data_IF_949483761455
#
_entry.id   IF_949483761455
#
_cell.length_a   1.000
_cell.length_b   1.000
_cell.length_c   1.000
_cell.angle_alpha   90.00
_cell.angle_beta   90.00
_cell.angle_gamma   90.00
#
_symmetry.space_group_name_H-M   'P 1'
#
loop_
_entity.id
_entity.type
_entity.pdbx_description
1 polymer ?
#
# COMPACT_ATOMS: atom_id res chain seq x y z
N UNK A 1 5.12 10.82 10.53
CA UNK A 1 6.56 9.71 9.72
C UNK A 1 6.60 9.29 8.60
N UNK A 2 5.22 9.18 7.87
CA UNK A 2 5.13 8.64 6.76
C UNK A 2 5.70 10.34 5.96
N UNK A 3 4.97 10.94 5.92
CA UNK A 3 5.89 12.68 5.62
C UNK A 3 7.50 13.14 5.40
N UNK A 4 7.95 11.88 5.76
CA UNK A 4 9.23 11.79 5.84
C UNK A 4 10.43 10.80 4.14
N UNK A 5 8.90 9.82 3.68
CA UNK A 5 9.40 9.04 3.01
C UNK A 5 9.45 9.76 1.46
N UNK A 6 8.66 10.62 1.17
CA UNK A 6 8.54 11.15 -0.21
C UNK A 6 10.20 12.27 -0.10
N UNK A 7 10.29 13.24 0.72
CA UNK A 7 11.55 14.03 0.52
C UNK A 7 12.63 13.20 0.43
N UNK A 8 12.88 12.09 1.29
CA UNK A 8 14.15 10.78 0.85
C UNK A 8 14.40 10.36 -0.10
N UNK A 9 13.37 10.04 -0.70
CA UNK A 9 13.19 9.45 -1.84
C UNK A 9 13.62 10.40 -3.38
N UNK A 10 13.11 11.79 -3.09
CA UNK A 10 13.32 12.52 -4.07
C UNK A 10 14.18 13.45 -3.72
N UNK A 11 15.05 13.11 -2.99
CA UNK A 11 16.36 13.73 -2.75
C UNK A 11 17.44 12.78 -3.30
N UNK A 12 17.03 11.40 -3.02
CA UNK A 12 18.38 10.44 -3.60
C UNK A 12 18.21 10.37 -5.52
N UNK A 13 16.38 10.33 -5.46
CA UNK A 13 16.38 10.07 -7.11
C UNK A 13 16.90 11.34 -7.96
N UNK A 14 16.76 12.81 -7.32
CA UNK A 14 17.84 14.06 -7.73
C UNK A 14 19.01 14.19 -7.59
N UNK A 15 19.51 12.74 -7.30
CA UNK A 15 21.03 12.60 -7.52
C UNK A 15 21.36 11.48 -8.39
N UNK A 16 20.73 11.29 -9.35
CA UNK A 16 20.82 9.92 -9.94
C UNK A 16 20.84 10.77 -11.45
N UNK A 17 21.29 9.91 -12.78
CA UNK A 17 21.10 10.41 -13.90
C UNK A 17 19.62 10.97 -14.01
N UNK A 18 19.47 11.71 -14.88
CA UNK A 18 18.80 12.55 -15.56
C UNK A 18 16.83 12.18 -14.52
N UNK A 19 17.52 13.35 -13.63
CA UNK A 19 16.44 13.49 -12.44
C UNK A 19 14.87 13.63 -12.82
N UNK A 20 15.44 14.76 -13.65
CA UNK A 20 13.59 14.93 -14.60
C UNK A 20 12.25 14.05 -14.49
N UNK A 21 13.10 13.08 -15.83
CA UNK A 21 12.57 12.01 -16.21
C UNK A 21 12.34 10.75 -14.81
N UNK A 22 13.32 10.77 -14.20
CA UNK A 22 13.11 10.13 -13.43
C UNK A 22 12.46 10.26 -12.52
N UNK A 23 12.17 11.44 -11.47
CA UNK A 23 10.99 12.10 -10.69
C UNK A 23 9.81 12.11 -10.99
N UNK A 24 9.69 12.60 -12.91
CA UNK A 24 7.96 12.40 -13.09
C UNK A 24 7.53 10.94 -12.93
N UNK A 25 8.66 10.11 -13.72
CA UNK A 25 7.78 8.58 -13.90
C UNK A 25 7.63 7.77 -12.18
N UNK A 26 8.79 8.04 -11.22
CA UNK A 26 8.49 7.72 -9.77
C UNK A 26 7.02 8.45 -9.21
N UNK A 27 7.19 9.60 -9.70
CA UNK A 27 5.26 10.53 -9.12
C UNK A 27 4.43 9.65 -9.88
N UNK A 28 4.70 9.59 -11.09
CA UNK A 28 3.37 8.67 -11.55
C UNK A 28 3.39 7.43 -11.39
N UNK A 29 4.30 6.19 -11.33
CA UNK A 29 4.04 5.06 -10.91
C UNK A 29 3.52 4.96 -9.27
N UNK A 30 3.85 6.05 -8.13
CA UNK A 30 3.52 6.08 -6.77
C UNK A 30 2.13 7.08 -6.96
N UNK A 31 1.67 7.65 -7.89
CA UNK A 31 0.26 7.94 -7.74
C UNK A 31 -0.81 6.87 -8.18
N UNK A 32 -0.13 5.83 -9.07
CA UNK A 32 -1.03 4.71 -9.61
C UNK A 32 -1.01 3.95 -8.71
N UNK A 33 0.10 3.61 -8.01
CA UNK A 33 0.24 2.56 -6.87
C UNK A 33 -0.71 3.00 -5.70
N UNK A 34 -0.63 4.25 -5.33
CA UNK A 34 -1.68 4.84 -4.65
C UNK A 34 -2.95 4.49 -4.68
N UNK A 35 -3.78 4.77 -5.64
CA UNK A 35 -4.74 4.33 -5.96
C UNK A 35 -5.22 3.09 -6.16
N UNK A 36 -4.64 2.19 -7.06
CA UNK A 36 -4.42 0.13 -6.95
C UNK A 36 -4.51 -0.13 -5.03
N UNK A 37 -3.74 0.46 -4.27
CA UNK A 37 -3.94 0.31 -3.07
C UNK A 37 -4.66 0.50 -2.23
N UNK A 38 -5.75 1.90 -2.53
CA UNK A 38 -6.83 2.63 -2.29
C UNK A 38 -7.69 1.74 -1.24
N UNK A 39 -8.30 -0.13 -1.79
CA UNK A 39 -9.44 -0.81 -1.30
C UNK A 39 -8.59 -1.30 -0.02
N UNK A 40 -7.28 -1.43 -0.40
CA UNK A 40 -6.92 -2.17 1.06
C UNK A 40 -6.34 -1.21 2.05
N UNK A 41 -6.09 -0.18 2.13
CA UNK A 41 -6.14 0.98 3.24
C UNK A 41 -7.18 0.67 4.35
N UNK A 42 -8.06 0.27 4.22
CA UNK A 42 -8.92 0.50 5.17
C UNK A 42 -9.17 -1.34 6.06
N UNK A 43 -8.31 -2.22 5.69
CA UNK A 43 -8.11 -3.45 6.21
C UNK A 43 -7.61 -3.14 7.73
N UNK A 44 -6.64 -2.30 8.58
CA UNK A 44 -6.50 -1.87 9.96
C UNK A 44 -7.62 -1.76 10.73
N UNK A 45 -8.33 -0.73 10.12
CA UNK A 45 -10.06 -0.30 10.34
C UNK A 45 -10.99 -1.67 11.04
N UNK A 46 -10.94 -2.14 9.57
CA UNK A 46 -11.41 -3.51 9.69
C UNK A 46 -11.13 -4.63 10.54
N UNK A 47 -9.77 -4.99 10.35
CA UNK A 47 -9.04 -5.40 11.49
C UNK A 47 -9.24 -5.64 13.19
N UNK A 48 -9.11 -4.12 13.34
CA UNK A 48 -9.26 -3.48 14.49
C UNK A 48 -11.00 -3.66 15.38
N UNK A 49 -12.05 -3.46 14.43
CA UNK A 49 -13.47 -3.69 14.64
C UNK A 49 -13.90 -4.76 14.63
N UNK A 50 -13.45 -6.03 13.93
CA UNK A 50 -14.27 -6.86 13.73
C UNK A 50 -13.51 -8.09 13.85
N UNK A 51 -12.13 -8.24 14.34
CA UNK A 51 -11.79 -9.69 14.84
C UNK A 51 -12.23 -9.59 16.40
N UNK A 52 -12.62 -10.79 16.61
CA UNK A 52 -13.07 -10.82 17.97
C UNK A 52 -12.53 -12.38 18.50
N UNK A 53 -12.62 -13.38 17.81
CA UNK A 53 -12.47 -14.59 18.28
C UNK A 53 -11.58 -15.31 17.22
N UNK A 54 -11.58 -16.67 17.21
CA UNK A 54 -10.78 -17.32 16.23
C UNK A 54 -11.60 -17.50 15.13
N UNK A 55 -12.96 -16.97 14.77
CA UNK A 55 -13.77 -17.60 13.69
C UNK A 55 -13.66 -16.16 13.01
N UNK A 56 -13.89 -15.13 13.30
CA UNK A 56 -13.69 -13.66 13.18
C UNK A 56 -12.46 -13.57 12.19
N UNK A 57 -11.21 -14.10 13.34
CA UNK A 57 -10.05 -14.05 12.25
C UNK A 57 -9.68 -14.45 10.92
N UNK A 58 -10.46 -16.01 11.05
CA UNK A 58 -10.08 -16.65 9.81
C UNK A 58 -10.81 -16.36 8.58
N UNK A 59 -12.04 -16.24 9.21
CA UNK A 59 -13.14 -15.23 8.02
C UNK A 59 -12.47 -13.95 7.42
N UNK A 60 -12.65 -13.10 8.37
CA UNK A 60 -11.48 -11.90 8.11
C UNK A 60 -10.23 -11.83 7.23
N UNK A 61 -9.82 -13.01 7.85
CA UNK A 61 -8.28 -13.16 7.12
C UNK A 61 -8.56 -13.69 5.30
N UNK A 62 -9.70 -14.83 5.47
CA UNK A 62 -9.77 -15.56 3.91
C UNK A 62 -10.30 -14.08 3.20
N UNK A 63 -11.03 -13.34 3.68
CA UNK A 63 -11.76 -11.84 3.17
C UNK A 63 -10.55 -10.84 2.54
N UNK A 64 -9.33 -10.65 3.49
CA UNK A 64 -8.43 -9.78 3.25
C UNK A 64 -7.37 -10.47 2.04
N UNK A 65 -7.02 -11.61 1.83
CA UNK A 65 -6.45 -12.58 1.06
C UNK A 65 -7.25 -12.27 -0.19
N UNK A 66 -7.92 -12.71 -0.27
CA UNK A 66 -8.80 -12.64 -1.80
C UNK A 66 -8.83 -11.02 -2.03
N UNK A 67 -9.26 -9.80 -0.96
CA UNK A 67 -9.17 -8.67 -1.52
C UNK A 67 -7.71 -8.30 -2.31
N UNK A 68 -6.59 -8.70 -1.33
CA UNK A 68 -5.31 -8.30 -1.81
C UNK A 68 -5.08 -9.24 -3.42
N UNK A 69 -5.87 -10.27 -3.30
CA UNK A 69 -5.45 -11.24 -5.00
C UNK A 69 -6.60 -10.43 -5.91
N UNK A 70 -7.15 -9.99 -5.81
CA UNK A 70 -8.14 -9.43 -6.57
C UNK A 70 -7.19 -8.18 -7.11
N UNK A 71 -7.15 -6.95 -5.85
CA UNK A 71 -6.01 -5.85 -6.38
C UNK A 71 -4.84 -6.28 -6.94
N UNK A 72 -4.05 -7.15 -6.68
CA UNK A 72 -2.74 -7.43 -7.47
C UNK A 72 -3.26 -7.77 -8.52
N UNK A 73 -3.98 -8.96 -8.82
CA UNK A 73 -4.36 -8.95 -10.16
C UNK A 73 -4.92 -8.34 -11.01
N UNK A 74 -5.74 -7.00 -10.45
CA UNK A 74 -6.12 -5.63 -11.16
C UNK A 74 -4.90 -5.24 -11.61
N UNK A 75 -3.93 -4.51 -10.47
CA UNK A 75 -2.59 -4.15 -10.98
C UNK A 75 -1.95 -4.78 -12.33
N UNK A 76 -1.75 -6.20 -11.83
CA UNK A 76 -0.89 -7.16 -13.47
C UNK A 76 -2.27 -6.85 -14.71
N UNK A 77 -3.22 -6.72 -14.70
CA UNK A 77 -4.29 -6.43 -15.78
C UNK A 77 -3.84 -4.87 -16.42
N UNK A 78 -3.85 -3.81 -15.14
CA UNK A 78 -3.28 -2.56 -15.91
C UNK A 78 -1.68 -2.46 -16.64
N UNK A 79 -0.55 -3.76 -16.21
CA UNK A 79 1.00 -4.12 -16.58
C UNK A 79 0.12 -4.13 -17.79
N UNK A 80 -0.53 -5.18 -18.17
CA UNK A 80 -0.16 -5.52 -19.90
C UNK A 80 -0.09 -4.47 -20.53
N UNK A 81 0.73 -4.97 -21.45
CA UNK A 81 1.58 -3.32 -22.46
C UNK A 81 0.47 -2.92 -22.99
N UNK A 82 -0.47 -3.41 -23.54
CA UNK A 82 -1.70 -2.23 -24.23
C UNK A 82 -2.32 -1.44 -23.53
N UNK A 83 -2.61 -1.90 -22.31
CA UNK A 83 -3.51 -1.65 -21.49
C UNK A 83 -2.85 -0.35 -20.76
N UNK A 84 -1.48 -0.86 -20.29
CA UNK A 84 -0.33 -0.15 -20.31
C UNK A 84 -0.15 1.38 -20.96
N UNK A 85 0.12 1.02 -22.03
CA UNK A 85 0.14 2.07 -22.76
C UNK A 85 -0.74 2.94 -23.27
N UNK A 86 -1.78 2.36 -23.39
CA UNK A 86 -3.47 3.15 -23.51
C UNK A 86 -3.33 4.13 -22.46
N UNK A 87 -3.62 3.55 -21.22
CA UNK A 87 -3.84 4.48 -20.23
C UNK A 87 -2.72 5.95 -19.98
N UNK A 88 -1.22 5.51 -20.07
CA UNK A 88 -0.16 6.41 -20.20
C UNK A 88 -0.19 6.98 -20.80
N UNK A 89 -0.55 6.77 -22.11
CA UNK A 89 -0.03 8.04 -23.48
C UNK A 89 -1.35 8.25 -23.99
N UNK A 90 -2.21 7.67 -23.77
CA UNK A 90 -3.54 8.44 -24.50
C UNK A 90 -4.09 8.88 -23.48
N UNK A 91 -4.51 8.40 -22.29
CA UNK A 91 -5.80 8.61 -21.52
C UNK A 91 -5.24 9.60 -20.25
N UNK A 92 -3.48 9.55 -20.00
CA UNK A 92 -2.94 10.84 -18.62
C UNK A 92 -2.14 11.45 -20.00
N UNK A 93 -1.54 11.28 -21.07
CA UNK A 93 -1.01 12.00 -21.92
C UNK A 93 0.55 12.15 -21.60
N UNK A 94 1.52 11.04 -20.71
CA UNK A 94 2.59 10.97 -19.59
C UNK A 94 3.02 11.28 -20.98
N UNK A 95 4.68 11.53 -21.04
CA UNK A 95 5.78 11.57 -22.72
C UNK A 95 6.21 9.98 -22.35
N UNK A 96 6.63 9.59 -23.47
CA UNK A 96 6.98 8.23 -23.39
C UNK A 96 8.02 7.69 -23.26
N UNK A 97 8.77 8.45 -23.08
CA UNK A 97 10.22 8.26 -21.59
C UNK A 97 9.61 8.06 -20.33
N UNK A 98 9.13 8.61 -20.03
CA UNK A 98 8.30 8.93 -18.42
C UNK A 98 7.20 7.52 -18.26
N UNK A 99 6.89 7.27 -19.49
CA UNK A 99 5.54 6.00 -19.16
C UNK A 99 6.72 4.70 -19.14
N UNK A 100 7.73 4.79 -19.81
CA UNK A 100 8.52 3.48 -20.22
C UNK A 100 8.83 3.01 -18.83
N UNK A 101 9.94 4.51 -17.95
CA UNK A 101 10.35 4.55 -16.72
C UNK A 101 9.09 4.53 -15.67
N UNK A 102 8.21 4.45 -15.47
CA UNK A 102 7.22 4.31 -14.75
C UNK A 102 6.56 2.96 -14.82
N UNK A 103 6.23 2.00 -16.11
CA UNK A 103 6.27 0.91 -16.67
C UNK A 103 7.15 -0.22 -15.27
N UNK A 104 7.91 -0.06 -15.40
CA UNK A 104 9.02 -1.10 -14.50
C UNK A 104 9.21 -0.88 -13.17
N UNK A 105 8.80 0.75 -12.91
CA UNK A 105 8.15 1.08 -11.70
C UNK A 105 7.25 0.05 -10.87
N UNK A 106 6.43 0.55 -11.90
CA UNK A 106 4.80 -0.43 -11.12
C UNK A 106 5.23 -1.34 -11.42
N UNK A 107 6.23 -2.45 -12.00
CA UNK A 107 6.15 -3.70 -12.19
C UNK A 107 7.15 -4.31 -10.76
N UNK A 108 8.00 -3.54 -10.07
CA UNK A 108 8.83 -3.36 -9.00
C UNK A 108 8.07 -3.09 -7.67
N UNK A 109 6.83 -2.33 -8.04
CA UNK A 109 5.44 -2.09 -7.32
C UNK A 109 4.67 -3.13 -7.02
N UNK A 110 4.67 -4.41 -7.49
CA UNK A 110 3.67 -5.21 -7.88
C UNK A 110 3.21 -6.09 -6.36
N UNK A 111 4.47 -6.35 -5.63
CA UNK A 111 4.14 -6.67 -4.16
C UNK A 111 3.87 -5.87 -3.63
N UNK A 112 3.73 -4.87 -3.60
CA UNK A 112 3.15 -3.38 -2.63
C UNK A 112 1.55 -3.49 -1.93
N UNK A 113 0.73 -3.62 -2.60
CA UNK A 113 -0.63 -3.72 -2.15
C UNK A 113 -0.91 -5.20 -1.65
N UNK A 114 -0.48 -6.16 -1.93
CA UNK A 114 -0.53 -7.50 -1.50
C UNK A 114 0.27 -6.84 -0.09
N UNK A 115 1.55 -6.76 0.31
CA UNK A 115 2.08 -6.36 1.53
C UNK A 115 1.48 -5.60 2.28
N UNK A 116 0.93 -3.93 2.11
CA UNK A 116 0.52 -2.96 2.72
C UNK A 116 -0.77 -3.83 3.34
N UNK A 117 -1.33 -4.33 2.82
CA UNK A 117 -2.58 -4.98 3.34
C UNK A 117 -2.87 -6.45 4.33
N UNK A 118 -1.61 -6.94 3.77
CA UNK A 118 -1.13 -8.26 4.73
C UNK A 118 -0.64 -7.16 6.23
N UNK A 119 0.16 -6.34 6.34
CA UNK A 119 0.95 -5.63 7.01
C UNK A 119 -0.61 -4.96 8.06
N UNK A 120 -2.00 -4.24 7.14
CA UNK A 120 -2.34 -3.67 7.98
C UNK A 120 -3.36 -4.65 9.05
N UNK A 121 -3.45 -5.63 8.67
CA UNK A 121 -4.34 -6.70 9.06
C UNK A 121 -3.53 -6.97 10.45
N UNK A 122 -2.75 -7.00 10.44
CA UNK A 122 -1.87 -7.59 11.78
C UNK A 122 -1.79 -6.37 12.51
N UNK A 123 -1.52 -5.29 11.61
CA UNK A 123 -1.53 -3.69 12.87
C UNK A 123 -2.63 -3.61 13.34
N UNK A 124 -3.84 -4.39 12.89
CA UNK A 124 -5.42 -3.52 13.57
C UNK A 124 -5.18 -4.96 14.79
N UNK A 125 -4.59 -6.21 14.48
CA UNK A 125 -4.98 -6.93 15.74
C UNK A 125 -3.99 -6.56 17.10
N UNK A 126 -2.77 -6.01 16.55
CA UNK A 126 -1.53 -5.12 17.55
C UNK A 126 -2.54 -4.21 18.27
N UNK A 127 -3.24 -3.43 17.48
CA UNK A 127 -3.97 -2.05 18.04
C UNK A 127 -4.92 -2.83 18.87
N UNK A 128 -5.75 -3.68 18.65
CA UNK A 128 -6.98 -4.11 19.14
C UNK A 128 -6.19 -4.84 20.47
N UNK A 129 -4.92 -5.29 20.82
CA UNK A 129 -4.71 -6.33 21.99
C UNK A 129 -3.65 -4.84 22.56
N UNK A 130 -3.97 -3.40 22.43
CA UNK A 130 -3.34 -2.47 23.10
C UNK A 130 -1.85 -2.37 22.89
N UNK A 131 -1.72 -2.98 21.81
CA UNK A 131 0.36 -3.09 21.24
C UNK A 131 0.74 -2.01 20.25
N UNK A 132 -0.21 -0.82 20.28
CA UNK A 132 0.41 0.01 19.50
C UNK A 132 1.89 0.46 19.76
N UNK A 133 2.60 0.06 19.94
CA UNK A 133 4.25 0.08 20.26
C UNK A 133 5.22 -0.38 19.62
N UNK A 134 4.23 -1.64 18.93
CA UNK A 134 4.87 -2.54 18.10
C UNK A 134 4.14 -2.27 16.20
N UNK A 135 3.46 -1.48 16.54
CA UNK A 135 3.39 -0.86 15.34
C UNK A 135 3.94 0.44 14.98
N UNK A 136 4.41 1.26 15.83
CA UNK A 136 5.52 2.07 16.09
C UNK A 136 6.84 1.66 15.28
N UNK A 137 7.55 0.67 15.96
CA UNK A 137 8.22 -0.17 16.04
C UNK A 137 8.79 -0.53 14.37
N UNK A 138 7.73 -1.30 13.95
CA UNK A 138 7.10 -2.10 12.82
C UNK A 138 7.48 -0.64 11.19
N UNK A 139 6.51 0.29 11.62
CA UNK A 139 7.26 1.43 10.86
C UNK A 139 8.76 2.41 11.09
N UNK A 140 9.64 1.86 11.66
CA UNK A 140 10.72 2.17 11.91
C UNK A 140 11.66 1.20 11.36
N UNK A 141 11.21 -0.29 11.04
CA UNK A 141 12.23 -0.91 10.23
C UNK A 141 11.52 -0.57 8.82
N UNK A 142 10.43 -0.56 8.47
CA UNK A 142 10.66 0.28 7.30
C UNK A 142 11.29 1.41 6.58
N UNK A 143 10.99 2.31 7.58
CA UNK A 143 12.28 3.54 6.91
C UNK A 143 13.62 3.08 6.84
N UNK A 144 14.27 2.44 8.11
CA UNK A 144 15.31 1.84 8.09
C UNK A 144 15.58 0.90 6.42
N UNK A 145 14.86 -0.08 6.26
CA UNK A 145 15.17 -0.66 5.47
C UNK A 145 15.28 0.35 4.22
N UNK A 146 14.04 0.99 4.18
CA UNK A 146 13.48 1.80 2.40
C UNK A 146 15.02 2.50 3.00
N UNK A 147 15.81 3.30 3.38
CA UNK A 147 16.59 4.25 3.59
C UNK A 147 17.74 2.92 3.01
N UNK A 148 17.91 2.42 3.94
CA UNK A 148 19.27 1.36 3.41
C UNK A 148 19.50 0.76 2.27
N UNK A 149 18.15 0.43 1.41
CA UNK A 149 17.80 -0.04 -0.04
C UNK A 149 18.01 1.03 -0.77
N UNK A 150 17.66 2.31 -0.78
CA UNK A 150 17.78 3.63 -1.41
C UNK A 150 19.52 3.85 -1.22
N UNK A 151 19.96 4.01 -0.20
CA UNK A 151 21.51 3.93 -0.41
C UNK A 151 22.48 3.55 -0.98
N UNK A 152 22.14 1.68 -0.57
CA UNK A 152 22.46 0.98 -1.38
C UNK A 152 22.59 0.97 -2.84
N UNK A 153 21.31 1.14 -3.67
CA UNK A 153 20.94 1.07 -4.63
C UNK A 153 21.79 2.26 -5.34
N UNK A 154 21.44 3.59 -4.83
CA UNK A 154 22.64 4.80 -5.19
C UNK A 154 23.74 4.76 -5.26
N UNK A 155 24.82 4.06 -4.31
CA UNK A 155 26.10 3.96 -4.35
C UNK A 155 26.78 2.50 -5.10
N UNK A 156 25.69 1.50 -5.24
CA UNK A 156 26.82 0.28 -5.69
C UNK A 156 25.87 0.23 -7.11
N UNK A 157 25.00 0.58 -7.90
CA UNK A 157 24.02 -0.25 -8.69
C UNK A 157 23.97 0.44 -9.84
N UNK A 158 23.62 2.33 -8.97
CA UNK A 158 22.97 3.41 -10.16
C UNK A 158 21.50 3.14 -11.10
N UNK A 159 20.69 2.19 -10.75
CA UNK A 159 19.82 1.99 -11.60
C UNK A 159 19.35 3.42 -11.65
N UNK A 160 18.08 3.21 -12.58
CA UNK A 160 17.20 4.57 -13.12
C UNK A 160 16.09 4.80 -11.87
N UNK A 161 16.69 6.14 -11.55
CA UNK A 161 15.91 6.69 -10.00
C UNK A 161 14.22 6.74 -9.70
N UNK A 162 13.66 6.48 -10.74
CA UNK A 162 12.37 5.72 -10.71
C UNK A 162 12.13 4.72 -10.20
N UNK A 163 12.98 3.48 -10.13
CA UNK A 163 13.26 2.36 -10.33
C UNK A 163 13.70 1.99 -8.56
N UNK A 164 14.88 2.89 -8.20
CA UNK A 164 15.50 2.91 -7.17
C UNK A 164 14.46 3.72 -6.37
N UNK A 165 13.56 4.27 -6.15
CA UNK A 165 12.17 4.90 -5.44
C UNK A 165 11.33 3.57 -5.25
N UNK A 166 10.85 2.90 -6.35
CA UNK A 166 9.76 1.88 -6.32
C UNK A 166 10.25 0.70 -5.62
N UNK A 167 11.93 0.29 -5.71
CA UNK A 167 12.42 -0.88 -4.92
C UNK A 167 12.51 -0.63 -3.56
N UNK A 168 12.79 1.02 -3.00
CA UNK A 168 13.38 1.07 -1.86
C UNK A 168 11.80 1.46 -1.14
N UNK A 169 10.65 1.64 -1.63
CA UNK A 169 9.25 1.53 -1.26
C UNK A 169 9.20 0.31 -1.15
N UNK A 170 8.95 -0.71 -1.90
CA UNK A 170 8.65 -1.83 -1.72
C UNK A 170 9.12 -3.17 -0.98
N UNK A 171 10.58 -2.70 -0.89
CA UNK A 171 11.11 -3.48 -0.17
C UNK A 171 10.93 -2.72 1.69
N UNK A 172 10.95 -1.99 1.67
CA UNK A 172 10.64 -1.69 3.22
C UNK A 172 9.21 -1.92 3.46
N UNK A 173 8.25 -1.93 2.38
CA UNK A 173 6.93 -2.04 3.20
C UNK A 173 6.98 -3.91 3.34
N UNK A 174 7.98 -4.82 2.28
CA UNK A 174 7.70 -5.85 2.20
C UNK A 174 8.66 -6.45 3.81
N UNK A 175 9.41 -5.99 4.14
CA UNK A 175 10.41 -6.14 5.57
C UNK A 175 9.24 -5.81 6.59
N UNK A 176 8.49 -4.73 6.65
CA UNK A 176 7.58 -4.36 7.90
C UNK A 176 6.39 -5.07 7.57
N UNK A 177 5.62 -5.89 6.88
CA UNK A 177 5.03 -6.86 6.55
C UNK A 177 5.53 -8.42 6.94
N UNK A 178 6.45 -8.77 6.58
CA UNK A 178 7.36 -9.69 7.78
C UNK A 178 7.36 -9.68 9.11
N UNK A 179 7.69 -8.42 9.57
CA UNK A 179 8.03 -8.08 10.90
C UNK A 179 6.77 -8.11 12.01
N UNK A 180 5.63 -7.41 10.71
CA UNK A 180 4.30 -7.42 11.68
C UNK A 180 3.58 -8.56 12.15
N UNK A 181 4.18 -9.58 11.44
CA UNK A 181 3.30 -11.15 11.04
C UNK A 181 4.02 -11.68 12.79
N UNK A 182 5.31 -11.42 12.88
CA UNK A 182 6.11 -11.74 13.87
C UNK A 182 5.76 -11.31 15.06
N UNK A 183 5.47 -9.63 15.39
CA UNK A 183 5.08 -9.31 16.62
C UNK A 183 4.26 -9.16 16.45
N UNK A 184 3.22 -9.67 16.03
CA UNK A 184 1.52 -10.47 16.08
C UNK A 184 1.01 -11.48 16.21
N UNK A 185 2.31 -12.41 16.37
CA UNK A 185 2.34 -14.10 16.84
C UNK A 185 1.76 -14.17 18.06
N UNK A 186 2.08 -13.80 19.30
CA UNK A 186 1.65 -13.85 20.40
C UNK A 186 -0.22 -13.11 21.08
N UNK A 187 -0.48 -11.98 20.13
CA UNK A 187 -1.59 -11.52 19.74
C UNK A 187 -2.70 -12.50 19.33
N UNK A 188 -2.56 -13.00 18.30
CA UNK A 188 -2.53 -14.37 17.01
C UNK A 188 -3.61 -15.49 18.10
N UNK A 189 -1.71 -16.05 18.55
CA UNK A 189 -1.98 -17.55 19.01
C UNK A 189 -3.05 -16.83 20.50
N UNK A 190 -3.18 -15.89 21.47
CA UNK A 190 -4.24 -15.58 22.34
C UNK A 190 -5.94 -15.49 21.71
N UNK A 191 -6.04 -14.77 20.08
CA UNK A 191 -7.14 -15.27 19.60
C UNK A 191 -7.63 -16.64 18.99
N UNK A 192 -6.52 -17.24 19.00
CA UNK A 192 -6.67 -18.63 18.53
C UNK A 192 -7.31 -20.05 19.70
N UNK A 193 -6.29 -19.16 20.90
CA UNK A 193 -6.77 -20.18 22.28
C UNK A 193 -8.06 -19.66 22.75
N UNK A 194 -8.58 -18.33 22.66
CA UNK A 194 -9.64 -17.94 23.00
C UNK A 194 -10.99 -18.75 21.82
N UNK A 195 -11.20 -19.83 22.87
CA UNK A 195 -12.53 -21.02 22.29
C UNK A 195 -13.86 -20.15 22.03
N UNK A 196 -14.53 -19.77 21.06
CA UNK A 196 -15.45 -19.06 20.54
C UNK A 196 -16.50 -18.99 21.64
N UNK A 197 -17.07 -18.11 22.84
CA UNK A 197 -18.03 -18.13 23.73
C UNK A 197 -18.94 -18.98 23.04
N UNK A 198 -19.25 -19.83 23.49
CA UNK A 198 -20.17 -20.73 23.23
C UNK A 198 -21.47 -20.54 23.71
N UNK A 199 -23.07 -20.12 23.00
CA UNK A 199 -23.97 -19.76 23.10
C UNK A 199 -24.54 -19.85 24.66
N UNK A 200 -24.08 -20.69 25.32
CA UNK A 200 -24.67 -21.04 26.55
C UNK A 200 -24.25 -20.32 27.31
N UNK A 201 -23.42 -18.94 27.66
CA UNK A 201 -22.87 -18.36 28.47
C UNK A 201 -23.22 -16.80 28.96
N UNK A 202 -23.90 -16.01 27.68
CA UNK A 202 -24.57 -15.27 27.53
C UNK A 202 -25.73 -14.79 27.78
N UNK A 203 -27.01 -14.60 28.72
CA UNK A 203 -28.20 -14.46 28.73
C UNK A 203 -27.77 -12.48 28.45
N UNK A 204 -27.91 -12.48 27.24
CA UNK A 204 -27.85 -10.67 26.32
C UNK A 204 -28.04 -10.45 24.80
N UNK A 205 -29.13 -9.70 24.96
CA UNK A 205 -29.12 -9.07 23.42
C UNK A 205 -28.44 -9.39 22.69
N UNK A 206 -26.89 -9.57 22.76
CA UNK A 206 -25.53 -9.48 21.70
C UNK A 206 -25.29 -10.77 21.43
N UNK A 207 -26.03 -11.86 21.84
CA UNK A 207 -25.82 -13.72 21.77
C UNK A 207 -25.57 -13.44 20.38
N UNK A 208 -23.81 -13.65 19.97
CA UNK A 208 -23.28 -14.47 18.94
C UNK A 208 -23.99 -14.43 17.18
N UNK A 209 -24.01 -13.12 17.01
CA UNK A 209 -23.94 -12.81 15.39
C UNK A 209 -22.48 -13.35 14.88
N UNK A 210 -22.76 -14.25 14.09
CA UNK A 210 -21.35 -14.97 13.82
C UNK A 210 -21.15 -14.00 12.77
N UNK A 211 -20.07 -13.68 12.40
CA UNK A 211 -19.38 -12.53 11.64
C UNK A 211 -18.97 -13.17 9.96
N UNK A 212 -20.19 -13.13 9.27
CA UNK A 212 -20.62 -13.70 8.08
C UNK A 212 -20.01 -11.92 6.81
N UNK A 213 -19.49 -12.70 5.85
CA UNK A 213 -18.81 -11.93 4.64
C UNK A 213 -20.23 -11.20 4.42
N UNK A 214 -21.25 -11.11 4.58
CA UNK A 214 -21.92 -10.32 4.05
C UNK A 214 -22.29 -9.00 5.19
N UNK A 215 -21.57 -9.31 6.08
CA UNK A 215 -21.45 -8.34 7.50
C UNK A 215 -20.27 -7.84 7.12
N UNK A 216 -19.08 -8.42 6.90
CA UNK A 216 -17.56 -7.70 6.37
C UNK A 216 -17.90 -6.73 5.31
N UNK A 217 -18.64 -7.33 4.14
CA UNK A 217 -18.57 -6.81 3.07
C UNK A 217 -19.13 -4.87 3.25
N UNK A 218 -20.57 -5.36 4.02
CA UNK A 218 -21.20 -4.31 4.28
C UNK A 218 -20.54 -3.06 5.32
N UNK A 219 -19.63 -3.76 6.07
CA UNK A 219 -18.64 -3.09 7.01
C UNK A 219 -17.58 -2.25 6.12
N UNK A 220 -17.06 -2.63 5.13
CA UNK A 220 -15.85 -2.64 4.42
C UNK A 220 -16.15 -1.57 3.34
N UNK A 221 -17.44 -1.80 2.92
CA UNK A 221 -17.84 -0.95 1.08
C UNK A 221 -17.51 -0.11 1.47
N UNK A 222 -18.03 1.31 2.45
CA UNK A 222 -17.63 2.40 2.30
C UNK A 222 -16.58 2.61 2.73
N UNK A 223 -15.95 2.20 3.93
CA UNK A 223 -14.55 2.49 3.91
C UNK A 223 -13.94 2.35 2.84
N UNK A 224 -13.84 1.51 2.53
CA UNK A 224 -12.91 1.30 0.56
C UNK A 224 -13.29 2.31 -0.12
N UNK A 225 -14.43 2.41 -0.64
CA UNK A 225 -15.45 3.81 -1.51
C UNK A 225 -14.74 5.03 -0.60
N UNK A 226 -14.23 4.82 0.61
CA UNK A 226 -14.33 6.88 0.97
C UNK A 226 -12.43 6.89 0.82
N UNK A 227 -11.96 5.79 1.09
CA UNK A 227 -10.50 5.68 0.36
C UNK A 227 -9.86 5.52 -0.47
N UNK A 228 -10.63 5.38 -1.74
CA UNK A 228 -10.42 5.14 -3.01
C UNK A 228 -10.91 6.57 -3.39
N UNK A 229 -12.20 7.20 -3.10
CA UNK A 229 -11.99 8.73 -3.73
C UNK A 229 -11.16 9.67 -2.60
N UNK A 230 -10.58 9.01 -1.66
CA UNK A 230 -9.31 10.09 -1.27
C UNK A 230 -8.33 10.12 -1.84
N UNK A 231 -7.93 8.99 -2.27
CA UNK A 231 -6.39 8.84 -2.76
C UNK A 231 -6.50 9.07 -4.39
N UNK A 232 -7.82 9.00 -5.17
CA UNK A 232 -7.96 9.46 -6.70
C UNK A 232 -7.02 10.63 -6.65
N UNK A 233 -7.25 11.64 -5.87
CA UNK A 233 -6.90 13.07 -6.01
C UNK A 233 -5.38 13.13 -6.48
N UNK A 234 -4.45 12.19 -6.14
CA UNK A 234 -3.25 11.78 -6.39
C UNK A 234 -3.18 11.72 -7.78
N UNK A 235 -3.85 10.74 -8.49
CA UNK A 235 -3.89 10.19 -10.16
C UNK A 235 -4.59 11.18 -10.59
N UNK A 236 -5.48 12.02 -10.35
CA UNK A 236 -6.24 12.86 -10.92
C UNK A 236 -5.12 14.50 -11.16
N UNK A 237 -4.56 14.86 -9.90
CA UNK A 237 -3.44 15.62 -10.43
C UNK A 237 -2.09 15.00 -11.39
N UNK A 238 -2.25 14.10 -11.05
CA UNK A 238 -1.36 13.40 -12.43
C UNK A 238 -1.75 13.49 -13.69
N UNK A 239 -3.21 13.56 -13.97
CA UNK A 239 -3.79 13.56 -15.09
C UNK A 239 -3.65 14.79 -15.79
N UNK A 240 -4.00 16.16 -14.95
CA UNK A 240 -3.91 17.12 -15.35
C UNK A 240 -2.30 17.99 -15.19
N UNK A 241 -1.60 17.43 -14.75
CA UNK A 241 -0.16 17.56 -15.01
C UNK A 241 0.63 16.81 -16.43
N UNK A 242 0.18 15.67 -16.49
CA UNK A 242 0.60 15.30 -18.12
C UNK A 242 0.22 15.69 -19.19
N UNK A 243 -1.06 16.94 -19.08
CA UNK A 243 -1.31 17.59 -20.48
C UNK A 243 -1.15 19.23 -20.22
N UNK A 244 -0.06 19.74 -18.90
CA UNK A 244 0.57 21.23 -18.92
C UNK A 244 1.23 21.22 -20.28
N UNK A 245 1.58 22.75 -20.02
CA UNK A 245 2.43 23.32 -21.29
C UNK A 245 3.81 22.67 -21.10
N UNK A 246 4.48 21.94 -19.84
CA UNK A 246 5.79 21.69 -19.39
C UNK A 246 5.29 20.60 -18.77
N UNK A 247 4.89 18.95 -19.42
CA UNK A 247 4.29 17.87 -18.62
C UNK A 247 5.18 17.62 -17.72
N UNK A 248 6.52 17.37 -18.14
CA UNK A 248 8.14 16.92 -17.41
C UNK A 248 8.19 17.21 -16.16
N UNK A 249 8.31 19.01 -16.37
CA UNK A 249 8.72 19.85 -15.16
C UNK A 249 7.61 19.64 -13.94
N UNK A 250 6.35 19.29 -14.80
CA UNK A 250 5.32 19.64 -13.73
C UNK A 250 5.12 17.68 -12.86
N UNK A 251 4.96 17.27 -13.53
CA UNK A 251 5.29 16.10 -12.77
C UNK A 251 6.10 15.60 -12.26
N UNK A 252 7.16 16.35 -12.48
CA UNK A 252 8.75 16.26 -11.93
C UNK A 252 8.59 16.69 -10.50
N UNK A 253 8.04 18.09 -10.30
CA UNK A 253 8.02 18.74 -9.19
C UNK A 253 7.11 18.41 -8.42
N UNK A 254 5.94 17.96 -8.95
CA UNK A 254 4.56 17.34 -8.21
C UNK A 254 4.89 16.41 -6.77
N UNK A 255 5.60 15.07 -7.02
CA UNK A 255 6.20 14.52 -5.75
C UNK A 255 7.08 15.16 -4.93
N UNK A 256 7.54 15.76 -4.99
CA UNK A 256 8.45 17.01 -3.91
C UNK A 256 7.31 17.58 -3.64
N UNK A 257 7.12 18.77 -4.25
CA UNK A 257 5.88 19.53 -3.60
C UNK A 257 4.79 19.27 -2.81
N UNK A 258 4.47 17.52 -2.96
CA UNK A 258 3.74 16.79 -2.11
C UNK A 258 4.01 15.77 -0.97
N UNK A 259 5.16 16.33 -1.13
CA UNK A 259 5.76 15.32 -0.09
C UNK A 259 6.63 15.91 1.33
#
# INVERSE_FOLDING_TARGET
MMSMEGPFLAAVIARLADPRFNLAAHGVAFAFALLIEAPVIMIMSASTALVEDRLSFKRLRAFIYGLNGIVTAFQLAILIPPVFRFIMLDLVAVPEEVADLAYWALWILLPWPGAIGYRRFFHGILIRDGRTRLVALGTGVRLVTMASTGLALFFFLQPPGAWVGAASLSLGVLAEAIVSRFMAESSVRKLLATEGVTADSVTGDRAGEELTYARIWRFYYPLALTSTIGLAAQPMMTFFMGRAIAPVESLAVFPVAVS
#
